data_IF_739391716149
#
_entry.id   IF_739391716149
#
_cell.length_a   1.000
_cell.length_b   1.000
_cell.length_c   1.000
_cell.angle_alpha   90.00
_cell.angle_beta   90.00
_cell.angle_gamma   90.00
#
_symmetry.space_group_name_H-M   'P 1'
#
loop_
_entity.id
_entity.type
_entity.pdbx_description
1 polymer ?
#
# COMPACT_ATOMS: atom_id res chain seq x y z
N UNK A 1 -15.52 -15.55 -9.57
CA UNK A 1 -16.18 -14.58 -10.57
C UNK A 1 -15.03 -13.13 -10.43
N UNK A 2 -14.72 -13.26 -11.89
CA UNK A 2 -13.44 -12.03 -12.36
C UNK A 2 -14.18 -10.81 -12.27
N UNK A 3 -15.18 -10.37 -11.93
CA UNK A 3 -16.17 -9.12 -11.76
C UNK A 3 -15.55 -8.43 -10.21
N UNK A 4 -16.04 -9.57 -9.25
CA UNK A 4 -15.91 -9.23 -7.74
C UNK A 4 -14.40 -9.32 -7.56
N UNK A 5 -13.60 -9.82 -7.98
CA UNK A 5 -11.78 -9.70 -8.15
C UNK A 5 -11.66 -8.17 -8.56
N UNK A 6 -11.63 -7.23 -9.29
CA UNK A 6 -11.09 -6.21 -9.78
C UNK A 6 -12.44 -5.34 -8.77
N UNK A 7 -13.18 -5.34 -8.35
CA UNK A 7 -14.56 -4.64 -7.94
C UNK A 7 -13.78 -4.54 -6.52
N UNK A 8 -13.01 -5.74 -5.48
CA UNK A 8 -12.39 -5.99 -4.46
C UNK A 8 -11.82 -5.28 -4.42
N UNK A 9 -10.52 -5.52 -5.31
CA UNK A 9 -9.22 -4.81 -5.65
C UNK A 9 -9.14 -3.10 -5.17
N UNK A 10 -10.22 -2.70 -6.24
CA UNK A 10 -10.95 -1.36 -6.11
C UNK A 10 -11.16 -0.76 -4.76
N UNK A 11 -12.10 -1.48 -3.93
CA UNK A 11 -12.09 -1.15 -3.05
C UNK A 11 -11.05 -1.30 -2.15
N UNK A 12 -10.39 -1.71 -2.18
CA UNK A 12 -9.11 -1.69 -0.97
C UNK A 12 -8.00 -0.54 -1.64
N UNK A 13 -8.08 -0.24 -2.70
CA UNK A 13 -6.79 1.13 -3.58
C UNK A 13 -7.44 2.26 -3.11
N UNK A 14 -8.62 2.25 -2.64
CA UNK A 14 -9.39 3.43 -2.34
C UNK A 14 -8.96 5.02 -2.34
N UNK A 15 -8.60 5.51 -3.38
CA UNK A 15 -8.46 6.72 -4.10
C UNK A 15 -9.75 7.64 -3.66
N UNK A 16 -10.62 7.48 -4.07
CA UNK A 16 -11.79 8.17 -4.11
C UNK A 16 -13.04 7.22 -3.11
N UNK A 17 -13.15 5.93 -3.57
CA UNK A 17 -13.91 5.21 -2.73
C UNK A 17 -14.71 4.98 -3.96
N UNK A 18 -15.77 3.75 -3.45
CA UNK A 18 -17.29 3.59 -4.49
C UNK A 18 -18.39 3.81 -3.41
N UNK A 19 -18.87 4.23 -4.39
CA UNK A 19 -20.49 4.76 -3.34
C UNK A 19 -21.29 3.43 -3.33
N UNK A 20 -21.85 3.17 -1.75
CA UNK A 20 -22.65 2.24 -1.92
C UNK A 20 -23.56 2.19 -2.42
N UNK A 21 -24.38 1.70 -3.17
CA UNK A 21 -25.78 1.57 -4.20
C UNK A 21 -25.88 0.15 -4.44
N UNK A 22 -27.11 -0.28 -3.70
CA UNK A 22 -27.48 -1.91 -3.65
C UNK A 22 -27.90 -2.28 -5.44
N UNK A 23 -28.28 -0.91 -6.08
CA UNK A 23 -28.84 -1.18 -7.13
C UNK A 23 -27.38 -1.53 -8.20
N UNK A 24 -26.67 -1.56 -8.15
CA UNK A 24 -25.39 -2.10 -8.75
C UNK A 24 -25.41 -3.71 -8.10
N UNK A 25 -25.48 -4.70 -9.50
CA UNK A 25 -25.81 -6.04 -9.21
C UNK A 25 -24.56 -6.47 -8.48
N UNK A 26 -23.00 -6.16 -8.45
CA UNK A 26 -21.77 -6.29 -7.78
C UNK A 26 -22.08 -5.79 -6.22
N UNK A 27 -22.30 -5.02 -6.21
CA UNK A 27 -22.91 -4.04 -4.74
C UNK A 27 -23.35 -4.79 -3.82
N UNK A 28 -24.48 -5.23 -4.30
CA UNK A 28 -25.79 -5.83 -4.13
C UNK A 28 -25.79 -7.71 -4.07
N UNK A 29 -24.50 -8.00 -4.74
CA UNK A 29 -24.15 -9.33 -4.45
C UNK A 29 -23.25 -9.85 -3.54
N UNK A 30 -22.37 -8.98 -3.29
CA UNK A 30 -21.40 -8.90 -2.45
C UNK A 30 -21.92 -8.45 -0.90
N UNK A 31 -22.48 -7.56 -1.10
CA UNK A 31 -23.23 -6.94 0.56
C UNK A 31 -24.08 -8.04 0.99
N UNK A 32 -24.84 -9.16 0.19
CA UNK A 32 -25.92 -9.89 0.59
C UNK A 32 -24.52 -11.31 1.01
N UNK A 33 -23.68 -11.41 0.15
CA UNK A 33 -22.28 -12.01 0.71
C UNK A 33 -21.59 -11.84 2.29
N UNK A 34 -21.95 -10.65 2.62
CA UNK A 34 -21.80 -10.16 3.60
C UNK A 34 -20.00 -10.33 3.29
N UNK A 35 -19.41 -9.91 2.02
CA UNK A 35 -18.28 -9.00 2.22
C UNK A 35 -17.95 -7.94 2.04
N UNK A 36 -18.59 -7.04 1.47
CA UNK A 36 -19.13 -5.32 1.73
C UNK A 36 -19.93 -5.07 2.88
N UNK A 37 -19.64 -3.61 2.88
CA UNK A 37 -21.00 -2.90 3.97
C UNK A 37 -21.16 -1.62 3.75
N UNK A 38 -22.01 -0.39 3.76
CA UNK A 38 -21.81 0.87 3.48
C UNK A 38 -21.07 1.54 4.52
N UNK A 39 -19.85 2.07 4.43
CA UNK A 39 -19.06 2.55 5.02
C UNK A 39 -19.72 4.21 5.82
N UNK A 40 -19.33 4.72 6.80
CA UNK A 40 -20.12 5.85 7.71
C UNK A 40 -19.97 7.33 6.56
N UNK A 41 -19.08 7.32 5.45
CA UNK A 41 -19.11 8.17 4.39
C UNK A 41 -19.86 8.18 3.06
N UNK A 42 -20.70 6.68 3.14
CA UNK A 42 -21.66 6.07 2.29
C UNK A 42 -20.96 5.39 1.26
N UNK A 43 -19.64 5.03 1.31
CA UNK A 43 -18.81 4.55 0.52
C UNK A 43 -18.67 2.69 0.92
N UNK A 44 -18.28 2.16 -0.24
CA UNK A 44 -18.60 0.29 0.07
C UNK A 44 -16.85 0.14 1.32
N UNK A 45 -16.78 -0.24 2.39
CA UNK A 45 -16.15 -1.37 2.76
C UNK A 45 -15.99 -2.60 2.53
N UNK A 46 -14.99 -3.05 3.03
CA UNK A 46 -14.85 -4.43 3.51
C UNK A 46 -15.35 -4.46 5.02
N UNK A 47 -16.37 -6.05 4.76
CA UNK A 47 -16.93 -5.84 6.49
C UNK A 47 -16.21 -6.33 7.27
N UNK A 48 -14.97 -7.20 6.72
CA UNK A 48 -14.30 -7.13 8.13
C UNK A 48 -12.77 -7.76 7.99
N UNK A 49 -11.91 -7.28 9.26
CA UNK A 49 -10.65 -7.34 8.34
C UNK A 49 -9.75 -9.41 8.07
N UNK A 50 -10.89 -10.19 8.22
CA UNK A 50 -10.85 -11.54 7.90
C UNK A 50 -11.03 -11.20 6.58
N UNK A 51 -11.87 -10.84 5.92
CA UNK A 51 -12.12 -10.82 4.42
C UNK A 51 -10.99 -9.92 3.58
N UNK A 52 -10.86 -8.39 4.25
CA UNK A 52 -9.41 -8.25 3.94
C UNK A 52 -8.27 -9.08 3.80
N UNK A 53 -7.97 -9.73 4.69
CA UNK A 53 -6.53 -10.58 4.79
C UNK A 53 -6.82 -11.66 3.79
N UNK A 54 -7.94 -12.13 3.54
CA UNK A 54 -8.32 -13.20 2.58
C UNK A 54 -8.20 -12.70 1.12
N UNK A 55 -8.30 -11.63 1.00
CA UNK A 55 -8.37 -10.69 -0.51
C UNK A 55 -7.22 -10.39 -1.10
N UNK A 56 -6.57 -10.02 0.68
CA UNK A 56 -4.62 -9.43 0.26
C UNK A 56 -4.20 -10.56 0.00
N UNK A 57 -4.64 -11.97 0.61
CA UNK A 57 -3.67 -13.20 0.41
C UNK A 57 -3.85 -14.17 -0.76
N UNK A 58 -5.82 -13.90 -1.65
CA UNK A 58 -6.10 -14.16 -3.03
C UNK A 58 -5.08 -13.96 -3.94
N UNK A 59 -4.84 -12.80 -4.17
CA UNK A 59 -4.12 -11.80 -5.08
C UNK A 59 -2.72 -11.37 -4.70
N UNK A 60 -1.93 -12.06 -3.86
CA UNK A 60 -0.89 -12.15 -3.99
C UNK A 60 -0.10 -12.33 -5.21
N UNK A 61 0.99 -11.62 -5.66
CA UNK A 61 1.83 -11.49 -6.82
C UNK A 61 2.79 -12.48 -6.99
N UNK A 62 2.53 -13.47 -8.12
CA UNK A 62 3.27 -14.68 -8.41
C UNK A 62 4.28 -13.84 -9.76
N UNK A 63 5.53 -14.21 -9.43
CA UNK A 63 6.51 -13.50 -10.42
C UNK A 63 7.23 -14.72 -10.71
N UNK A 64 7.22 -15.78 -11.19
CA UNK A 64 8.38 -16.84 -11.66
C UNK A 64 9.56 -16.76 -10.69
N UNK A 65 9.08 -16.42 -9.81
CA UNK A 65 10.62 -17.15 -8.60
C UNK A 65 11.21 -15.91 -8.14
N UNK A 66 10.38 -14.91 -8.68
CA UNK A 66 11.21 -13.14 -7.86
C UNK A 66 10.88 -13.01 -6.95
N UNK A 67 9.30 -13.48 -5.91
CA UNK A 67 8.63 -13.37 -5.26
C UNK A 67 9.63 -13.41 -3.90
N UNK A 68 10.55 -14.56 -4.28
CA UNK A 68 11.65 -15.53 -3.46
C UNK A 68 12.62 -14.58 -2.77
N UNK A 69 12.73 -13.44 -3.55
CA UNK A 69 14.38 -12.47 -3.01
C UNK A 69 13.02 -11.27 -2.79
N UNK A 70 12.20 -11.49 -2.39
CA UNK A 70 11.45 -10.34 -1.87
C UNK A 70 10.07 -10.09 -1.00
N UNK A 71 9.84 -11.53 -0.98
CA UNK A 71 8.97 -12.32 -0.34
C UNK A 71 9.32 -13.47 0.32
N UNK A 72 10.14 -13.08 1.27
CA UNK A 72 10.74 -14.72 1.71
C UNK A 72 9.78 -15.35 2.55
N UNK A 73 9.77 -16.68 1.85
CA UNK A 73 8.67 -17.76 2.15
C UNK A 73 9.33 -18.66 3.77
N UNK A 74 10.03 -18.65 4.10
CA UNK A 74 10.58 -19.55 5.39
C UNK A 74 11.66 -19.33 6.14
N UNK A 75 12.71 -18.24 6.43
CA UNK A 75 13.09 -18.33 6.99
C UNK A 75 13.10 -17.21 8.20
N UNK A 76 12.87 -17.31 9.21
CA UNK A 76 13.11 -16.59 10.43
C UNK A 76 14.57 -15.10 10.13
N UNK A 77 15.53 -16.00 9.86
CA UNK A 77 16.78 -15.03 9.62
C UNK A 77 16.54 -14.04 8.56
N UNK A 78 15.95 -14.28 7.07
CA UNK A 78 15.59 -13.20 6.36
C UNK A 78 15.12 -11.63 7.17
N UNK A 79 13.59 -12.51 7.67
CA UNK A 79 13.14 -11.57 8.58
C UNK A 79 13.61 -10.62 9.10
N UNK A 80 14.92 -10.96 10.05
CA UNK A 80 15.99 -10.41 11.04
C UNK A 80 16.48 -8.97 10.34
N UNK A 81 16.98 -9.19 9.23
CA UNK A 81 17.68 -7.96 8.80
C UNK A 81 17.02 -6.69 8.53
N UNK A 82 15.81 -6.69 8.39
CA UNK A 82 14.87 -5.97 8.54
C UNK A 82 14.26 -5.35 10.24
N UNK A 83 15.28 -5.70 10.91
CA UNK A 83 14.76 -5.79 12.54
C UNK A 83 16.26 -4.68 12.72
N UNK A 84 15.83 -3.71 13.70
CA UNK A 84 17.22 -2.86 14.14
C UNK A 84 17.74 -3.75 14.80
N UNK A 85 18.91 -3.20 16.09
CA UNK A 85 19.45 -4.05 16.94
C UNK A 85 18.63 -3.88 18.28
N UNK A 86 17.52 -3.26 18.35
CA UNK A 86 16.45 -3.19 19.28
C UNK A 86 15.47 -3.58 19.39
N UNK A 87 15.54 -4.23 18.11
CA UNK A 87 14.11 -5.26 17.55
C UNK A 87 13.20 -4.68 17.23
N UNK A 88 12.99 -3.65 16.56
CA UNK A 88 11.94 -2.81 16.02
C UNK A 88 12.22 -2.63 14.13
N UNK A 89 11.06 -2.62 13.85
CA UNK A 89 11.13 -2.76 12.15
C UNK A 89 11.90 -1.49 12.34
N UNK A 90 12.73 -1.92 10.66
CA UNK A 90 13.26 -0.63 10.08
C UNK A 90 12.40 -0.53 8.72
N UNK A 91 11.67 0.36 8.79
CA UNK A 91 10.68 0.51 7.82
C UNK A 91 11.33 0.89 6.33
N UNK A 92 12.28 1.83 6.95
CA UNK A 92 13.45 2.88 6.06
C UNK A 92 13.67 1.40 5.11
N UNK A 93 14.62 0.09 5.48
CA UNK A 93 15.08 -0.46 4.98
C UNK A 93 13.99 -1.57 3.92
N UNK A 94 12.87 -1.66 4.52
CA UNK A 94 11.86 -2.52 4.33
C UNK A 94 11.75 -1.61 2.76
N UNK A 95 10.95 -0.43 3.04
CA UNK A 95 10.10 -0.18 1.74
C UNK A 95 11.08 0.44 0.78
N UNK A 96 12.31 0.67 0.93
CA UNK A 96 13.47 0.69 0.24
C UNK A 96 13.63 -0.47 -0.94
N UNK A 97 13.62 -1.99 -0.11
CA UNK A 97 13.67 -3.48 -0.56
C UNK A 97 12.25 -3.77 -1.44
N UNK A 98 10.93 -2.76 -1.16
CA UNK A 98 9.57 -2.47 -1.72
C UNK A 98 9.90 -2.31 -3.18
N UNK A 99 10.30 -1.14 -3.15
CA UNK A 99 10.84 0.14 -3.92
C UNK A 99 11.69 -0.63 -5.18
N UNK A 100 12.87 -1.69 -4.78
CA UNK A 100 13.15 -2.30 -5.73
C UNK A 100 12.51 -3.41 -6.27
N UNK A 101 11.91 -4.11 -6.05
CA UNK A 101 11.04 -5.19 -5.61
C UNK A 101 10.20 -4.71 -7.20
N UNK A 102 9.30 -3.41 -6.75
CA UNK A 102 8.37 -2.80 -8.11
C UNK A 102 9.05 -2.55 -9.30
N UNK A 103 10.73 -2.29 -8.94
CA UNK A 103 11.63 -1.32 -10.49
C UNK A 103 12.01 -2.86 -11.02
N UNK A 104 11.73 -4.07 -10.70
CA UNK A 104 12.61 -5.01 -10.78
C UNK A 104 10.93 -6.44 -11.70
N UNK A 105 10.27 -6.39 -11.17
CA UNK A 105 8.89 -7.03 -11.09
C UNK A 105 7.92 -6.57 -12.04
N UNK A 106 7.46 -4.98 -11.82
CA UNK A 106 6.81 -3.85 -12.64
C UNK A 106 5.12 -4.55 -12.67
N UNK A 107 4.53 -3.57 -12.67
CA UNK A 107 2.98 -3.98 -12.17
C UNK A 107 2.48 -5.06 -12.94
N UNK A 108 2.83 -5.35 -13.89
CA UNK A 108 2.21 -6.50 -14.45
C UNK A 108 1.57 -7.83 -13.76
N UNK A 109 2.64 -7.46 -12.82
CA UNK A 109 2.28 -9.10 -11.48
C UNK A 109 1.30 -9.52 -10.84
N UNK A 110 -0.32 -8.41 -11.19
CA UNK A 110 -1.65 -8.78 -10.55
C UNK A 110 -2.11 -8.80 -11.65
N UNK A 111 -2.30 -10.13 -11.93
CA UNK A 111 -3.07 -10.28 -13.63
C UNK A 111 -4.35 -10.51 -13.03
N UNK A 112 -4.85 -8.93 -12.95
CA UNK A 112 -6.53 -9.14 -12.51
C UNK A 112 -6.83 -8.71 -13.30
N UNK A 113 -7.89 -8.74 -14.77
CA UNK A 113 -8.30 -8.29 -15.12
C UNK A 113 -9.19 -7.51 -15.13
N UNK A 114 -9.22 -6.05 -15.47
CA UNK A 114 -9.77 -4.63 -15.66
C UNK A 114 -9.15 -3.84 -14.36
N UNK A 115 -8.76 -4.20 -13.51
CA UNK A 115 -8.16 -3.92 -12.39
C UNK A 115 -7.87 -1.97 -12.64
N UNK A 116 -7.81 -1.15 -11.98
CA UNK A 116 -6.75 0.28 -12.43
C UNK A 116 -5.86 0.35 -11.87
N UNK A 117 -5.18 0.27 -12.65
CA UNK A 117 -3.19 0.28 -12.52
C UNK A 117 -2.59 1.40 -10.98
N UNK A 118 -3.97 2.21 -10.85
CA UNK A 118 -3.24 2.86 -9.91
C UNK A 118 -3.85 2.17 -8.19
N UNK A 119 -4.91 0.87 -8.72
CA UNK A 119 -5.35 -0.03 -7.13
C UNK A 119 -3.74 -0.55 -6.94
N UNK A 120 -3.08 -1.10 -8.10
CA UNK A 120 -2.17 -2.34 -7.66
C UNK A 120 -0.96 -1.64 -7.15
N UNK A 121 -0.53 -0.71 -7.34
CA UNK A 121 0.61 -0.07 -6.54
C UNK A 121 0.27 -0.47 -4.95
N UNK A 122 -0.52 0.28 -4.41
CA UNK A 122 -1.20 -0.27 -2.49
C UNK A 122 -1.33 -1.34 -2.37
N UNK A 123 -2.23 -2.35 -3.24
CA UNK A 123 -2.52 -3.46 -2.76
C UNK A 123 -1.02 -4.10 -2.88
N UNK A 124 -0.25 -4.13 -4.16
CA UNK A 124 0.95 -4.95 -3.28
C UNK A 124 1.97 -4.46 -2.45
N UNK A 125 2.38 -3.04 -1.93
CA UNK A 125 2.48 -2.67 -0.63
C UNK A 125 2.01 -3.31 0.53
N UNK A 126 0.67 -3.29 0.64
CA UNK A 126 -0.28 -3.77 1.59
C UNK A 126 0.35 -5.49 1.68
N UNK A 127 0.21 -6.34 0.98
CA UNK A 127 0.45 -7.65 0.81
C UNK A 127 2.14 -8.05 1.06
N UNK A 128 2.97 -6.99 0.26
CA UNK A 128 4.17 -7.12 1.25
C UNK A 128 4.54 -7.16 2.56
N UNK A 129 4.03 -5.66 3.23
CA UNK A 129 4.33 -5.23 4.54
C UNK A 129 3.44 -6.30 5.14
N UNK A 130 2.21 -6.37 4.82
CA UNK A 130 1.16 -7.85 5.83
C UNK A 130 2.25 -8.97 5.83
N UNK A 131 2.87 -9.91 5.12
CA UNK A 131 3.81 -10.89 4.86
C UNK A 131 4.65 -10.58 5.97
N UNK A 132 5.29 -9.33 5.88
CA UNK A 132 6.52 -9.33 6.80
C UNK A 132 6.42 -9.05 8.40
N UNK A 133 5.03 -7.91 8.51
CA UNK A 133 4.70 -7.89 9.83
C UNK A 133 4.15 -8.77 10.92
N UNK A 134 3.34 -10.09 10.12
CA UNK A 134 3.39 -10.95 10.78
C UNK A 134 4.25 -11.82 11.37
N UNK A 135 5.21 -11.96 10.26
CA UNK A 135 6.41 -13.06 11.08
C UNK A 135 7.40 -12.30 11.85
N UNK A 136 7.48 -11.43 11.98
CA UNK A 136 7.68 -10.33 13.26
C UNK A 136 6.93 -10.27 14.62
N UNK A 137 5.93 -11.13 14.15
CA UNK A 137 4.53 -10.73 15.40
C UNK A 137 4.36 -9.52 15.52
N UNK A 138 4.33 -8.45 14.28
CA UNK A 138 3.68 -6.87 14.80
C UNK A 138 2.19 -7.51 14.17
N UNK A 139 1.60 -5.94 13.75
CA UNK A 139 -0.28 -6.05 13.96
C UNK A 139 -0.24 -5.22 12.65
N UNK A 140 -0.87 -5.20 11.76
CA UNK A 140 -0.93 -4.43 10.59
C UNK A 140 -2.33 -3.58 10.58
N UNK A 141 -2.77 -2.34 10.92
CA UNK A 141 -4.56 -2.15 11.06
C UNK A 141 -4.30 -1.13 9.88
N UNK A 142 -5.34 -1.60 8.34
CA UNK A 142 -5.87 -0.90 7.51
C UNK A 142 -6.71 0.29 7.59
N UNK A 143 -6.72 1.33 6.93
CA UNK A 143 -7.81 2.46 6.61
C UNK A 143 -8.36 2.68 8.65
N UNK A 144 -7.28 2.70 9.49
CA UNK A 144 -7.66 3.17 10.74
C UNK A 144 -8.60 4.69 10.89
N UNK A 145 -9.71 4.53 11.14
CA UNK A 145 -10.70 5.65 11.58
C UNK A 145 -9.70 6.47 12.97
N UNK A 146 -9.30 7.85 12.95
CA UNK A 146 -9.21 9.00 13.96
C UNK A 146 -10.12 10.06 13.99
N UNK A 147 -10.39 10.61 14.90
CA UNK A 147 -11.31 11.81 15.11
C UNK A 147 -11.03 13.07 13.84
N UNK A 148 -10.09 13.26 13.25
CA UNK A 148 -9.85 14.06 11.86
C UNK A 148 -9.95 13.70 10.60
N UNK A 149 -10.04 11.88 11.03
CA UNK A 149 -9.75 11.64 8.95
C UNK A 149 -9.27 10.25 9.33
N UNK A 150 -8.62 9.66 8.42
CA UNK A 150 -8.55 8.13 8.41
C UNK A 150 -7.13 7.79 7.76
N UNK A 151 -6.46 7.33 8.33
CA UNK A 151 -4.90 6.89 8.35
C UNK A 151 -5.13 5.60 7.09
N UNK A 152 -4.38 5.68 5.87
CA UNK A 152 -4.32 4.31 5.38
C UNK A 152 -3.72 3.30 6.19
N UNK A 153 -2.61 3.60 6.53
CA UNK A 153 -1.72 1.70 7.50
C UNK A 153 -1.16 2.35 8.59
N UNK A 154 -1.54 2.05 9.91
CA UNK A 154 -0.98 1.74 11.10
C UNK A 154 -0.47 0.30 11.16
N UNK A 155 0.80 0.17 11.51
CA UNK A 155 1.68 -0.63 11.93
C UNK A 155 2.23 -0.87 13.38
N UNK A 156 1.73 -1.74 14.22
CA UNK A 156 2.06 -1.78 15.85
C UNK A 156 3.50 -2.90 15.80
N UNK A 157 4.51 -2.94 16.10
CA UNK A 157 5.16 -3.80 16.41
C UNK A 157 6.49 -3.22 18.05
N UNK A 158 6.40 -4.67 19.28
CA UNK A 158 7.30 -3.75 20.03
C UNK A 158 7.13 -2.40 20.92
N UNK A 159 5.85 -2.41 20.97
CA UNK A 159 4.95 -1.15 22.04
C UNK A 159 5.36 0.18 20.66
N UNK A 160 5.93 -0.31 19.43
CA UNK A 160 6.16 1.26 18.57
C UNK A 160 5.07 1.27 17.91
N UNK A 161 4.95 2.12 16.67
CA UNK A 161 3.74 2.66 15.73
C UNK A 161 4.52 3.02 14.77
N UNK A 162 4.46 2.52 13.53
CA UNK A 162 4.58 3.26 11.65
C UNK A 162 3.38 3.67 11.25
N UNK A 163 3.37 4.56 10.98
CA UNK A 163 2.48 5.07 10.13
C UNK A 163 3.11 5.08 8.59
N UNK A 164 2.03 4.65 7.94
CA UNK A 164 2.28 4.94 6.44
C UNK A 164 1.29 5.27 5.59
N UNK A 165 1.23 6.30 4.98
CA UNK A 165 0.31 7.11 3.89
C UNK A 165 0.80 6.95 2.38
N UNK A 166 -0.67 6.61 1.76
CA UNK A 166 -0.20 5.91 0.28
C UNK A 166 -1.18 6.93 -0.81
N UNK A 167 -0.43 7.37 -1.50
CA UNK A 167 -1.24 8.27 -2.98
C UNK A 167 -0.52 7.89 -4.13
N UNK A 168 -1.63 8.14 -5.11
CA UNK A 168 -1.08 8.37 -7.10
C UNK A 168 -0.73 9.85 -6.82
N UNK A 169 0.21 9.92 -7.84
CA UNK A 169 0.83 11.57 -7.71
C UNK A 169 -0.24 11.69 -8.97
N UNK A 170 -0.76 13.35 -8.14
CA UNK A 170 -1.62 14.24 -9.18
C UNK A 170 -0.63 15.27 -8.96
N UNK A 171 0.31 15.03 -9.09
CA UNK A 171 1.06 16.76 -8.95
C UNK A 171 1.56 17.34 -7.98
N UNK A 172 2.51 18.65 -7.63
CA UNK A 172 3.51 18.53 -6.75
C UNK A 172 2.52 19.44 -5.23
N UNK A 173 1.91 19.86 -5.46
CA UNK A 173 0.73 20.50 -4.78
C UNK A 173 0.19 19.65 -3.83
N UNK A 174 -0.46 18.57 -4.56
CA UNK A 174 -1.15 17.22 -3.92
C UNK A 174 0.17 16.05 -3.00
N UNK A 175 1.21 16.40 -3.60
CA UNK A 175 2.11 15.53 -3.25
C UNK A 175 2.57 16.64 -1.74
N UNK A 176 2.56 17.63 -1.69
CA UNK A 176 3.18 18.31 -0.89
C UNK A 176 1.33 18.55 0.69
N UNK A 177 0.57 18.18 0.25
CA UNK A 177 -0.33 18.43 0.95
C UNK A 177 -0.49 16.84 1.52
N UNK A 178 -0.41 15.70 0.75
CA UNK A 178 -0.28 14.38 1.67
C UNK A 178 1.08 14.20 2.96
N UNK A 179 1.97 14.79 2.57
CA UNK A 179 2.42 15.02 3.85
C UNK A 179 2.55 15.62 5.13
N UNK A 180 1.54 16.72 4.81
CA UNK A 180 1.04 17.71 6.01
C UNK A 180 0.08 16.77 6.28
N UNK A 181 -0.50 16.41 5.79
CA UNK A 181 -1.80 15.24 6.41
C UNK A 181 -1.24 14.24 6.67
N UNK A 182 -0.21 13.26 6.93
CA UNK A 182 0.45 12.58 7.49
C UNK A 182 1.62 13.10 8.63
N UNK A 183 2.07 14.22 8.46
CA UNK A 183 2.38 14.80 9.53
C UNK A 183 1.47 15.04 10.71
N UNK A 184 0.48 15.86 10.61
CA UNK A 184 -0.98 15.45 11.39
C UNK A 184 -1.54 14.28 12.02
N UNK A 185 -1.21 13.33 11.40
CA UNK A 185 -1.30 11.93 11.88
C UNK A 185 -0.26 11.34 12.61
N UNK A 186 0.78 11.98 12.30
CA UNK A 186 2.11 11.37 13.45
C UNK A 186 1.76 12.21 14.91
N UNK A 187 1.52 13.25 14.46
CA UNK A 187 1.38 14.15 15.80
C UNK A 187 0.21 13.92 16.90
N UNK A 188 -1.41 13.34 16.22
CA UNK A 188 -2.01 12.72 17.10
C UNK A 188 -1.95 11.79 17.54
N UNK A 189 -0.74 10.54 17.26
CA UNK A 189 -0.92 9.05 17.40
C UNK A 189 0.69 9.08 18.35
N UNK A 190 1.44 10.87 18.30
CA UNK A 190 3.02 10.78 19.17
C UNK A 190 3.76 10.08 18.62
N UNK A 191 3.91 9.65 17.41
CA UNK A 191 5.00 9.27 16.42
C UNK A 191 5.58 10.07 15.65
N UNK A 192 7.11 10.09 16.01
CA UNK A 192 7.68 11.20 15.49
C UNK A 192 8.25 11.36 14.05
N UNK A 193 8.42 9.83 13.47
CA UNK A 193 8.40 9.42 12.23
C UNK A 193 7.36 8.69 11.54
N UNK A 194 7.31 9.28 10.09
CA UNK A 194 6.17 8.39 9.13
C UNK A 194 7.08 8.07 7.63
N UNK A 195 6.04 7.41 6.89
CA UNK A 195 6.71 6.86 5.65
C UNK A 195 5.47 7.57 4.44
N UNK A 196 5.56 8.09 3.63
CA UNK A 196 4.45 8.34 2.69
C UNK A 196 5.18 7.56 1.13
N UNK A 197 4.37 7.21 0.85
CA UNK A 197 4.49 6.39 -0.49
C UNK A 197 3.51 6.97 -1.40
N UNK A 198 4.47 7.03 -2.38
CA UNK A 198 3.60 7.63 -4.04
C UNK A 198 3.50 6.81 -5.11
N UNK A 199 2.79 6.65 -5.70
CA UNK A 199 2.90 5.92 -7.05
C UNK A 199 2.47 6.51 -7.89
N UNK A 200 3.99 6.56 -8.82
CA UNK A 200 3.66 7.61 -10.22
C UNK A 200 3.53 6.67 -11.54
N UNK A 201 2.09 7.13 -12.42
CA UNK A 201 2.13 6.79 -13.00
C UNK A 201 2.05 7.24 -14.98
N UNK A 202 2.99 8.34 -14.40
CA UNK A 202 3.08 9.04 -15.67
C UNK A 202 4.08 8.79 -16.69
N UNK A 203 3.90 8.92 -17.70
CA UNK A 203 5.27 8.00 -18.84
C UNK A 203 6.46 8.59 -18.36
N UNK A 204 6.58 10.26 -18.01
CA UNK A 204 7.76 10.26 -17.55
C UNK A 204 7.44 10.41 -15.96
N UNK A 205 8.11 9.52 -14.94
CA UNK A 205 7.88 9.78 -13.78
C UNK A 205 9.33 10.08 -13.16
N UNK A 206 9.16 10.60 -12.16
CA UNK A 206 10.54 11.68 -11.25
C UNK A 206 10.50 10.78 -10.35
N UNK A 207 11.41 9.58 -10.14
CA UNK A 207 11.63 8.96 -9.46
C UNK A 207 12.81 9.45 -7.91
N UNK A 208 11.83 9.80 -6.55
CA UNK A 208 12.74 10.33 -5.54
C UNK A 208 12.62 9.68 -4.40
N UNK A 209 13.34 9.85 -3.51
CA UNK A 209 13.08 9.44 -1.86
C UNK A 209 13.94 10.66 -1.38
N UNK A 210 13.33 11.21 -0.11
CA UNK A 210 13.04 12.41 0.34
C UNK A 210 12.68 12.27 1.98
N UNK A 211 13.85 12.83 2.67
CA UNK A 211 13.50 12.91 4.24
C UNK A 211 13.78 14.27 4.46
N UNK A 212 12.58 14.81 5.08
CA UNK A 212 12.24 16.17 5.58
C UNK A 212 12.07 16.20 6.92
N UNK A 213 12.09 16.96 7.57
CA UNK A 213 11.36 17.38 8.85
C UNK A 213 10.04 18.62 8.48
N UNK A 214 8.96 18.01 8.91
CA UNK A 214 7.84 18.51 8.96
C UNK A 214 6.87 18.58 10.17
N UNK A 215 7.12 20.38 10.21
CA UNK A 215 6.08 20.38 11.68
C UNK A 215 6.47 19.78 12.92
N UNK A 216 8.03 19.55 13.49
CA UNK A 216 8.75 18.39 13.65
C UNK A 216 8.66 17.05 13.86
N UNK A 217 7.96 16.87 13.31
CA UNK A 217 8.16 15.03 12.80
C UNK A 217 9.20 14.85 11.18
N UNK A 218 9.42 13.77 11.26
CA UNK A 218 10.07 13.45 9.83
C UNK A 218 9.52 12.48 9.28
N UNK A 219 9.79 12.91 7.71
CA UNK A 219 9.07 12.01 7.32
C UNK A 219 9.80 11.81 5.80
N UNK A 220 9.80 10.68 5.48
CA UNK A 220 10.46 9.74 4.78
C UNK A 220 9.63 9.52 3.11
N UNK A 221 9.83 9.95 2.50
CA UNK A 221 8.59 10.00 0.92
C UNK A 221 9.13 9.12 0.05
N UNK A 222 8.61 8.54 -0.57
CA UNK A 222 9.09 7.59 -1.54
C UNK A 222 8.31 7.93 -2.85
N UNK A 223 8.87 8.37 -4.11
CA UNK A 223 7.91 8.66 -5.47
C UNK A 223 8.46 6.90 -6.13
N UNK A 224 7.19 6.54 -6.60
CA UNK A 224 7.75 4.53 -6.79
C UNK A 224 7.01 5.32 -8.39
N UNK A 225 7.97 5.08 -9.70
CA UNK A 225 7.60 4.45 -11.01
C UNK A 225 6.52 3.65 -11.25
N UNK A 226 5.17 3.58 -11.52
CA UNK A 226 4.15 2.61 -11.90
C UNK A 226 4.76 1.82 -13.46
N UNK A 227 4.93 2.83 -14.44
CA UNK A 227 5.31 2.61 -16.11
C UNK A 227 6.42 1.92 -16.13
N UNK A 228 6.76 1.15 -16.39
CA UNK A 228 8.05 0.55 -17.03
C UNK A 228 8.29 0.44 -18.31
N UNK A 229 8.85 0.64 -18.54
CA UNK A 229 8.95 0.30 -20.77
C UNK A 229 9.86 -0.19 -20.47
N UNK A 230 9.15 -1.57 -21.73
CA UNK A 230 10.10 -2.89 -21.83
C UNK A 230 11.25 -2.73 -22.35
N UNK A 231 11.96 -3.36 -22.33
CA UNK A 231 13.60 -3.24 -22.40
C UNK A 231 13.88 -3.04 -24.08
N UNK A 232 12.74 -3.77 -24.94
CA UNK A 232 12.66 -3.80 -26.70
C UNK A 232 12.73 -2.30 -26.96
N UNK A 233 11.73 -1.03 -26.69
CA UNK A 233 11.13 -0.12 -26.22
C UNK A 233 12.40 1.37 -26.00
N UNK A 234 13.44 0.99 -25.77
CA UNK A 234 14.82 1.85 -25.65
C UNK A 234 15.16 1.91 -26.76
N UNK A 235 14.69 2.83 -26.97
CA UNK A 235 15.95 3.01 -28.70
C UNK A 235 16.92 3.36 -28.08
N UNK A 236 18.22 2.74 -28.83
CA UNK A 236 19.69 3.25 -28.37
C UNK A 236 19.93 4.03 -29.23
N UNK A 237 20.61 5.09 -28.39
CA UNK A 237 21.19 6.59 -28.66
C UNK A 237 22.13 6.20 -30.05
N UNK A 238 21.25 7.42 -31.00
CA UNK A 238 21.81 7.34 -32.43
C UNK A 238 22.99 8.19 -32.34
#
# INVERSE_FOLDING_TARGET
>A
DPRFASFLMRIMARDEGIAFNLRNDIISDLATYGVIKEGTDGMCEILNPIYLYCIMQVFKPLVNGLEQAYFPEDTDDEAREYLTPAGWIDMASLLDNFRDFIARAGFRILQVPDTPQESVGRHLLLAYLDEFVRRVGGVMHIEVQTGRGRMDLLITHNQRKYIVETKIWRGESRYQSGKKQLAAYLKLEGVTDGYYVVFDHRQTPDPRIETETLDGVAIRSYVIPVIQEAPSNINPPL
#
